data_IF_027351282565
#
_entry.id   IF_027351282565
#
_cell.length_a   1.000
_cell.length_b   1.000
_cell.length_c   1.000
_cell.angle_alpha   90.00
_cell.angle_beta   90.00
_cell.angle_gamma   90.00
#
_symmetry.space_group_name_H-M   'P 1'
#
loop_
_entity.id
_entity.type
_entity.pdbx_description
1 polymer ?
#
# COMPACT_ATOMS: atom_id res chain seq x y z
N UNK A 1 17.37 -17.99 -20.01
CA UNK A 1 16.40 -18.34 -19.21
C UNK A 1 15.70 -17.12 -18.20
N UNK A 2 14.29 -16.84 -18.32
CA UNK A 2 13.93 -16.09 -17.99
C UNK A 2 14.40 -16.00 -16.16
N UNK A 3 15.24 -14.62 -15.83
CA UNK A 3 15.57 -15.12 -14.72
C UNK A 3 14.33 -14.18 -13.92
N UNK A 4 13.13 -13.74 -14.27
CA UNK A 4 11.93 -13.35 -13.69
C UNK A 4 10.63 -14.13 -13.86
N UNK A 5 10.75 -15.07 -14.51
CA UNK A 5 9.69 -16.75 -13.99
C UNK A 5 9.22 -16.78 -12.70
N UNK A 6 8.17 -16.91 -12.64
CA UNK A 6 7.96 -16.97 -11.01
C UNK A 6 8.16 -18.54 -10.83
N UNK A 7 8.49 -19.62 -11.42
CA UNK A 7 9.02 -20.98 -11.23
C UNK A 7 10.47 -20.59 -10.54
N UNK A 8 11.08 -19.65 -10.88
CA UNK A 8 12.58 -19.45 -10.66
C UNK A 8 12.57 -18.61 -8.80
N UNK A 9 11.57 -17.87 -8.68
CA UNK A 9 11.54 -16.71 -7.79
C UNK A 9 10.90 -16.96 -6.77
N UNK A 10 10.12 -17.92 -6.28
CA UNK A 10 9.13 -18.30 -5.39
C UNK A 10 9.82 -19.49 -4.57
N UNK A 11 11.10 -18.92 -3.59
CA UNK A 11 11.98 -19.46 -3.21
C UNK A 11 11.00 -20.16 -1.91
N UNK A 12 11.23 -21.57 -2.11
CA UNK A 12 10.09 -23.27 -1.40
C UNK A 12 8.80 -23.09 -1.81
N UNK A 13 8.59 -23.45 -2.91
CA UNK A 13 7.88 -24.80 -3.09
C UNK A 13 6.79 -25.53 -2.14
N UNK A 14 5.71 -24.68 -1.66
CA UNK A 14 4.82 -25.30 -1.36
C UNK A 14 3.69 -25.15 -1.85
N UNK A 15 2.93 -25.67 -2.75
CA UNK A 15 1.83 -25.59 -3.66
C UNK A 15 0.84 -25.23 -3.24
N UNK A 16 -0.03 -25.67 -1.79
CA UNK A 16 -0.81 -24.92 -1.14
C UNK A 16 -0.95 -23.62 -0.81
N UNK A 17 -0.12 -22.94 -0.93
CA UNK A 17 -0.17 -20.93 -0.66
C UNK A 17 -0.08 -20.16 -2.11
N UNK A 18 -0.09 -21.49 -3.24
CA UNK A 18 -0.08 -20.49 -4.58
C UNK A 18 -1.11 -20.31 -5.13
N UNK A 19 -1.45 -18.80 -5.59
CA UNK A 19 -2.42 -18.14 -5.90
C UNK A 19 -3.11 -18.71 -7.30
N UNK A 20 -4.48 -19.00 -7.15
CA UNK A 20 -4.72 -19.50 -8.62
C UNK A 20 -5.66 -18.63 -8.95
N UNK A 21 -6.39 -17.77 -10.16
CA UNK A 21 -7.33 -17.46 -10.19
C UNK A 21 -8.64 -18.13 -10.53
N UNK A 22 -9.85 -17.34 -10.97
CA UNK A 22 -10.84 -18.36 -11.13
C UNK A 22 -10.80 -18.61 -12.70
N UNK A 23 -10.94 -19.49 -13.06
CA UNK A 23 -10.38 -19.87 -14.86
C UNK A 23 -10.88 -18.68 -15.57
N UNK A 24 -11.91 -18.44 -15.86
CA UNK A 24 -12.79 -17.52 -16.47
C UNK A 24 -12.28 -16.37 -16.22
N UNK A 25 -12.13 -15.70 -15.04
CA UNK A 25 -11.86 -14.46 -14.61
C UNK A 25 -10.02 -14.43 -14.38
N UNK A 26 -8.94 -15.00 -15.52
CA UNK A 26 -7.86 -14.78 -14.92
C UNK A 26 -6.79 -13.22 -15.50
N UNK A 27 -8.33 -12.46 -16.35
CA UNK A 27 -7.36 -11.38 -17.27
C UNK A 27 -7.11 -10.15 -16.20
N UNK A 28 -6.23 -10.04 -16.08
CA UNK A 28 -5.25 -8.96 -15.26
C UNK A 28 -6.11 -7.78 -15.20
N UNK A 29 -6.91 -7.20 -15.74
CA UNK A 29 -7.96 -6.17 -15.64
C UNK A 29 -9.63 -6.37 -15.13
N UNK A 30 -9.78 -8.10 -15.38
CA UNK A 30 -10.75 -8.34 -14.49
C UNK A 30 -10.24 -8.38 -13.33
N UNK A 31 -9.27 -8.92 -13.03
CA UNK A 31 -8.51 -9.00 -11.32
C UNK A 31 -8.74 -7.82 -10.93
N UNK A 32 -8.19 -7.09 -11.46
CA UNK A 32 -8.04 -5.67 -10.81
C UNK A 32 -9.45 -4.76 -10.44
N UNK A 33 -10.72 -5.21 -11.51
CA UNK A 33 -11.89 -4.48 -10.89
C UNK A 33 -12.50 -5.32 -10.28
N UNK A 34 -12.46 -6.56 -9.96
CA UNK A 34 -13.27 -7.98 -8.84
C UNK A 34 -13.43 -7.47 -7.86
N UNK A 35 -12.60 -7.11 -6.97
CA UNK A 35 -12.68 -6.78 -5.59
C UNK A 35 -13.36 -5.34 -5.33
N UNK A 36 -13.75 -4.35 -6.59
CA UNK A 36 -14.49 -3.31 -6.37
C UNK A 36 -16.08 -3.67 -6.59
N UNK A 37 -16.59 -4.59 -6.87
CA UNK A 37 -17.77 -5.47 -7.55
C UNK A 37 -18.08 -6.41 -6.31
N UNK A 38 -17.33 -7.35 -5.75
CA UNK A 38 -17.49 -8.18 -4.74
C UNK A 38 -17.57 -7.78 -3.58
N UNK A 39 -16.70 -6.89 -3.34
CA UNK A 39 -16.67 -5.88 -1.65
C UNK A 39 -16.65 -4.42 -1.88
N UNK A 40 -18.05 -4.37 -2.48
CA UNK A 40 -18.68 -2.81 -2.41
C UNK A 40 -19.10 -2.68 -1.28
N UNK A 41 -19.64 -2.99 -0.22
CA UNK A 41 -20.05 -2.81 1.11
C UNK A 41 -18.69 -3.02 1.96
N UNK A 42 -18.93 -2.27 2.94
CA UNK A 42 -17.79 -2.32 3.87
C UNK A 42 -18.63 -2.89 5.13
N UNK A 43 -18.40 -3.98 5.81
CA UNK A 43 -18.53 -4.54 6.37
C UNK A 43 -18.49 -4.13 8.12
N UNK A 44 -17.44 -3.59 8.45
CA UNK A 44 -16.95 -3.56 9.56
C UNK A 44 -17.20 -1.83 9.98
N UNK A 45 -17.38 -1.53 11.48
CA UNK A 45 -17.98 -0.11 11.70
C UNK A 45 -16.28 0.51 12.37
N UNK A 46 -15.46 1.00 11.81
CA UNK A 46 -14.59 1.47 12.37
C UNK A 46 -14.69 2.60 13.91
N UNK A 47 -13.77 2.59 14.50
CA UNK A 47 -13.85 3.64 15.72
C UNK A 47 -12.65 4.03 15.17
N UNK A 48 -12.97 5.72 14.98
CA UNK A 48 -12.39 6.79 14.40
C UNK A 48 -11.16 7.21 15.36
N UNK A 49 -10.19 7.82 15.05
CA UNK A 49 -9.16 8.68 16.08
C UNK A 49 -8.51 9.32 15.03
N UNK A 50 -8.52 11.03 15.32
CA UNK A 50 -7.64 11.85 15.06
C UNK A 50 -6.05 11.52 15.96
N UNK A 51 -5.51 11.54 14.96
CA UNK A 51 -3.79 11.35 15.62
C UNK A 51 -3.00 12.92 15.01
N UNK A 52 -2.79 13.62 16.12
CA UNK A 52 -1.78 15.11 15.92
C UNK A 52 -0.53 14.33 15.93
N UNK A 53 0.11 15.31 14.67
CA UNK A 53 1.07 15.27 14.13
C UNK A 53 2.41 16.30 15.04
N UNK A 54 3.36 15.92 15.37
CA UNK A 54 4.72 17.16 15.37
C UNK A 54 4.98 18.47 15.22
N UNK A 55 4.39 18.91 13.76
CA UNK A 55 3.77 19.57 12.62
C UNK A 55 3.26 20.02 13.05
N UNK A 56 1.98 20.18 13.73
CA UNK A 56 0.65 20.68 13.36
C UNK A 56 -0.51 20.28 13.04
N UNK A 57 -0.14 19.09 11.94
CA UNK A 57 -1.31 18.55 10.78
C UNK A 57 -1.86 17.67 11.92
N UNK A 58 -2.33 16.29 11.06
CA UNK A 58 -2.73 15.22 11.62
C UNK A 58 -2.77 13.86 10.62
N UNK A 59 -3.28 12.72 10.99
CA UNK A 59 -3.60 11.51 10.13
C UNK A 59 -4.69 11.24 10.86
N UNK A 60 -5.74 10.41 10.41
CA UNK A 60 -7.01 9.73 10.95
C UNK A 60 -6.86 8.39 10.87
N UNK A 61 -7.02 7.91 11.89
CA UNK A 61 -6.97 6.26 12.08
C UNK A 61 -8.18 5.61 12.37
N UNK A 62 -8.66 4.34 11.64
CA UNK A 62 -9.92 3.49 11.11
C UNK A 62 -9.68 2.18 11.94
N UNK A 63 -10.10 2.31 12.88
CA UNK A 63 -9.67 0.99 14.18
C UNK A 63 -10.38 0.01 13.97
N UNK A 64 -10.13 -1.34 13.72
CA UNK A 64 -11.23 -2.25 14.24
C UNK A 64 -12.06 -2.44 15.43
N UNK A 65 -11.20 -1.87 16.14
CA UNK A 65 -12.18 -1.93 17.83
C UNK A 65 -11.60 -1.00 18.29
N UNK A 66 -12.09 -0.58 19.86
CA UNK A 66 -11.39 -0.19 20.45
C UNK A 66 -10.29 -0.25 21.03
N UNK A 67 -9.53 0.69 20.89
CA UNK A 67 -7.79 0.45 20.84
C UNK A 67 -7.13 -0.07 22.36
N UNK A 68 -7.29 1.25 22.99
CA UNK A 68 -7.74 0.61 24.42
C UNK A 68 -7.98 -0.43 25.54
N UNK A 69 -9.21 -0.92 25.14
CA UNK A 69 -9.71 -2.28 25.36
C UNK A 69 -8.99 -3.00 24.65
N UNK A 70 -8.48 -3.25 23.83
CA UNK A 70 -8.15 -4.50 22.72
C UNK A 70 -6.36 -4.05 22.96
N UNK A 71 -5.38 -3.30 23.98
CA UNK A 71 -4.38 -3.05 23.44
C UNK A 71 -3.47 -4.40 23.71
N UNK A 72 -3.82 -5.28 24.23
CA UNK A 72 -3.37 -6.76 24.39
C UNK A 72 -3.39 -7.71 23.36
N UNK A 73 -3.45 -7.45 22.68
CA UNK A 73 -4.32 -8.15 20.92
C UNK A 73 -2.96 -7.80 19.94
N UNK A 74 -2.49 -8.70 19.25
CA UNK A 74 -1.33 -8.68 18.59
C UNK A 74 -1.44 -7.22 17.22
N UNK A 75 -1.24 -6.79 16.82
CA UNK A 75 -1.29 -5.22 15.85
C UNK A 75 -1.11 -5.52 14.74
N UNK A 76 -2.18 -4.68 13.85
CA UNK A 76 -2.13 -5.27 12.02
C UNK A 76 -2.57 -3.49 11.67
N UNK A 77 -1.55 -3.18 11.14
CA UNK A 77 -1.61 -1.85 10.70
C UNK A 77 -1.89 -2.20 8.82
N UNK A 78 -2.61 -1.36 8.46
CA UNK A 78 -2.92 -1.23 7.01
C UNK A 78 -2.58 0.22 6.01
N UNK A 79 -1.84 0.16 5.63
CA UNK A 79 -0.99 1.63 4.64
C UNK A 79 -1.64 0.96 3.12
N UNK A 80 -2.42 2.20 2.78
CA UNK A 80 -3.34 1.82 1.58
C UNK A 80 -2.65 2.51 0.66
N UNK A 81 -3.13 2.27 -0.61
CA UNK A 81 -2.22 3.12 -1.97
C UNK A 81 -3.30 4.38 -2.36
N UNK A 82 -2.80 4.78 -3.55
CA UNK A 82 -2.90 5.83 -4.15
C UNK A 82 -4.32 6.22 -3.42
N UNK A 83 -4.74 7.57 -2.86
CA UNK A 83 -5.60 8.44 -2.68
C UNK A 83 -6.76 7.09 -1.85
N UNK A 84 -6.35 6.12 -1.49
CA UNK A 84 -6.97 5.10 -0.44
C UNK A 84 -7.65 5.53 0.30
N UNK A 85 -8.38 4.14 1.20
CA UNK A 85 -9.14 4.81 2.54
C UNK A 85 -9.54 3.72 3.04
N UNK A 86 -10.04 2.98 4.35
CA UNK A 86 -11.23 2.20 4.53
C UNK A 86 -11.50 1.44 3.99
N UNK A 87 -12.40 2.57 3.13
CA UNK A 87 -13.60 1.80 1.91
C UNK A 87 -13.29 1.26 0.92
N UNK A 88 -11.49 0.81 0.64
CA UNK A 88 -10.98 0.49 -0.74
C UNK A 88 -11.15 -1.01 -0.15
N UNK A 89 -11.31 -1.71 -0.81
CA UNK A 89 -12.22 -3.26 -1.02
C UNK A 89 -11.02 -3.91 -0.57
N UNK A 90 -9.41 -3.98 -0.86
CA UNK A 90 -8.65 -4.75 -0.16
C UNK A 90 -8.42 -4.26 1.67
N UNK A 91 -8.34 -3.07 1.73
CA UNK A 91 -8.49 -2.45 3.01
C UNK A 91 -9.41 -3.05 4.08
N UNK A 92 -10.93 -2.70 3.85
CA UNK A 92 -11.64 -3.15 4.91
C UNK A 92 -12.10 -4.69 4.77
N UNK A 93 -11.50 -5.55 3.86
CA UNK A 93 -11.64 -6.82 3.66
C UNK A 93 -10.38 -7.41 4.78
N UNK A 94 -9.14 -6.79 4.36
CA UNK A 94 -8.69 -7.53 5.27
C UNK A 94 -8.53 -6.90 7.00
N UNK A 95 -8.85 -5.74 7.26
CA UNK A 95 -9.17 -5.35 8.63
C UNK A 95 -10.27 -5.92 8.87
N UNK A 96 -11.50 -6.56 8.61
CA UNK A 96 -12.11 -7.41 8.97
C UNK A 96 -12.18 -8.92 9.14
N UNK A 97 -11.13 -9.15 8.34
CA UNK A 97 -10.51 -10.90 8.91
C UNK A 97 -8.94 -10.65 9.93
N UNK A 98 -8.36 -9.34 9.78
CA UNK A 98 -7.95 -9.33 11.05
C UNK A 98 -8.50 -9.38 12.53
N UNK A 99 -9.55 -8.68 12.87
CA UNK A 99 -10.86 -8.49 13.59
C UNK A 99 -11.11 -10.15 14.10
N UNK A 100 -11.54 -11.00 12.66
CA UNK A 100 -12.38 -12.33 12.89
C UNK A 100 -11.02 -13.07 13.73
N UNK A 101 -9.64 -12.53 13.46
CA UNK A 101 -8.33 -13.33 13.82
C UNK A 101 -8.18 -13.19 15.24
N UNK A 102 -8.76 -11.97 16.24
CA UNK A 102 -8.36 -11.47 16.85
C UNK A 102 -7.46 -10.46 17.40
N UNK A 103 -6.83 -9.85 16.51
CA UNK A 103 -6.44 -8.66 15.57
C UNK A 103 -6.24 -7.55 16.42
N UNK A 104 -5.72 -6.69 16.76
CA UNK A 104 -6.52 -5.41 16.50
C UNK A 104 -5.48 -4.54 14.94
N UNK A 105 -6.55 -4.41 14.26
CA UNK A 105 -6.50 -4.16 12.84
C UNK A 105 -6.79 -2.30 13.11
N UNK A 106 -6.01 -1.25 12.31
CA UNK A 106 -5.89 -0.50 11.66
C UNK A 106 -5.76 -0.23 10.45
N UNK A 107 -6.13 0.73 10.36
CA UNK A 107 -6.30 1.51 8.52
C UNK A 107 -5.30 2.91 8.99
N UNK A 108 -4.09 3.04 8.72
CA UNK A 108 -3.94 4.59 8.78
C UNK A 108 -4.41 5.38 7.28
N UNK A 109 -5.11 6.35 7.42
CA UNK A 109 -5.54 7.12 6.34
C UNK A 109 -4.42 8.36 6.01
N UNK A 110 -3.24 8.58 5.32
CA UNK A 110 -2.80 9.17 4.84
C UNK A 110 -3.15 10.97 4.69
N UNK A 111 -1.98 11.81 5.12
CA UNK A 111 -3.04 13.09 5.08
C UNK A 111 -3.95 13.63 3.79
N UNK A 112 -4.55 13.81 4.35
CA UNK A 112 -6.33 14.15 3.35
C UNK A 112 -6.94 13.13 2.47
N UNK A 113 -6.76 11.86 2.89
CA UNK A 113 -7.37 10.60 2.70
C UNK A 113 -8.78 10.04 3.58
N UNK A 114 -8.65 10.66 4.66
CA UNK A 114 -9.82 10.47 5.70
C UNK A 114 -11.25 11.00 5.23
N UNK A 115 -11.28 12.11 4.32
CA UNK A 115 -12.37 12.90 3.82
C UNK A 115 -11.64 14.54 3.92
N UNK A 116 -11.59 14.70 5.07
CA UNK A 116 -10.95 16.52 5.51
C UNK A 116 -9.84 16.48 4.41
N UNK A 117 -9.22 18.15 4.10
CA UNK A 117 -8.22 18.21 3.63
C UNK A 117 -7.53 18.10 5.07
N UNK A 118 -6.31 17.60 4.89
CA UNK A 118 -4.89 18.59 5.73
C UNK A 118 -4.52 19.56 5.80
N UNK A 119 -4.05 20.08 7.41
CA UNK A 119 -3.64 21.27 7.11
C UNK A 119 -2.65 22.64 6.35
N UNK A 120 -1.83 21.23 6.81
CA UNK A 120 -0.30 21.63 5.89
C UNK A 120 -0.26 21.26 4.18
N UNK A 121 0.30 22.14 3.84
CA UNK A 121 0.86 21.75 2.11
C UNK A 121 1.45 20.65 1.88
N UNK A 122 1.82 19.68 2.12
CA UNK A 122 2.30 18.84 2.08
C UNK A 122 1.35 17.47 2.38
N UNK A 123 1.28 16.63 1.63
CA UNK A 123 0.27 15.32 1.80
C UNK A 123 0.46 13.97 2.51
N UNK A 124 1.10 13.60 1.06
CA UNK A 124 1.63 12.35 1.31
C UNK A 124 2.82 11.98 0.22
N UNK A 125 3.85 11.36 -0.38
CA UNK A 125 4.15 10.49 -1.81
C UNK A 125 4.62 9.09 -1.19
N UNK A 126 5.10 8.82 -2.34
CA UNK A 126 5.22 7.27 -2.59
C UNK A 126 6.72 6.12 -1.26
N UNK A 127 7.33 7.14 -0.84
CA UNK A 127 8.47 7.38 0.28
C UNK A 127 8.13 8.14 1.38
N UNK A 128 7.08 8.44 2.04
CA UNK A 128 7.19 9.69 3.18
C UNK A 128 6.86 8.74 4.29
N UNK A 129 7.37 8.82 5.10
CA UNK A 129 7.70 7.34 5.76
C UNK A 129 7.38 8.42 7.38
N UNK A 130 7.45 9.19 7.43
CA UNK A 130 7.53 10.26 8.68
C UNK A 130 5.68 9.75 9.48
N UNK A 131 5.06 10.16 9.40
CA UNK A 131 3.62 9.81 9.55
C UNK A 131 3.46 8.27 9.90
N UNK A 132 4.15 7.42 9.04
CA UNK A 132 3.65 6.00 9.69
C UNK A 132 4.83 5.91 11.32
N UNK A 133 6.05 6.39 10.69
CA UNK A 133 6.84 6.14 11.91
C UNK A 133 6.81 7.14 12.93
N UNK A 134 5.87 8.02 12.84
CA UNK A 134 5.09 8.37 14.31
C UNK A 134 4.06 8.12 14.86
N UNK A 135 3.23 7.23 14.04
CA UNK A 135 1.93 6.76 14.51
C UNK A 135 2.57 5.46 15.30
N UNK A 136 3.63 4.27 14.67
CA UNK A 136 4.44 3.30 15.26
C UNK A 136 4.89 3.75 16.30
N UNK A 137 5.38 4.78 16.52
CA UNK A 137 6.04 4.67 17.94
C UNK A 137 4.94 5.29 18.83
N UNK A 138 4.09 6.14 18.29
CA UNK A 138 2.92 6.62 19.37
C UNK A 138 2.03 5.65 19.79
N UNK A 139 1.98 4.49 18.83
CA UNK A 139 1.20 3.01 19.18
C UNK A 139 1.98 2.40 20.25
N UNK A 140 3.28 2.15 20.25
CA UNK A 140 3.75 1.77 21.29
C UNK A 140 3.81 2.53 22.15
N UNK A 141 3.85 3.76 22.24
CA UNK A 141 3.72 4.63 23.41
C UNK A 141 2.34 4.25 24.62
N UNK A 142 1.57 4.40 23.58
CA UNK A 142 0.17 4.48 24.53
C UNK A 142 -0.30 3.25 24.56
N UNK A 143 -0.49 1.96 23.65
CA UNK A 143 -0.83 1.04 23.96
C UNK A 143 0.06 -0.22 24.29
N UNK A 144 1.50 0.46 24.76
CA UNK A 144 2.23 -0.66 25.09
C UNK A 144 2.87 -1.32 24.43
N UNK A 145 3.81 -2.09 25.28
CA UNK A 145 4.86 -3.47 23.83
C UNK A 145 3.55 -4.49 23.56
N UNK A 146 4.27 -4.68 22.15
CA UNK A 146 2.67 -5.57 21.77
C UNK A 146 3.74 -6.04 20.25
N UNK A 147 3.23 -7.42 19.49
CA UNK A 147 3.51 -7.72 18.14
C UNK A 147 2.78 -6.77 17.73
N UNK A 148 3.54 -6.11 16.15
CA UNK A 148 2.89 -5.27 15.40
C UNK A 148 3.41 -5.56 14.25
N UNK A 149 2.47 -5.92 13.24
CA UNK A 149 2.68 -5.78 11.94
C UNK A 149 1.93 -4.81 10.97
N UNK A 150 2.64 -5.00 9.87
CA UNK A 150 1.88 -3.89 8.79
C UNK A 150 1.73 -4.80 7.41
N UNK A 151 0.98 -4.57 6.80
CA UNK A 151 0.46 -4.46 5.18
C UNK A 151 0.45 -3.31 4.41
N UNK A 152 1.14 -2.90 3.36
CA UNK A 152 1.33 -2.08 2.38
C UNK A 152 0.53 -2.64 1.13
N UNK A 153 -0.21 -1.74 0.37
CA UNK A 153 -0.71 -1.99 -1.13
C UNK A 153 -0.16 -1.11 -1.95
N UNK A 154 -0.04 -1.18 -2.69
CA UNK A 154 0.40 -0.44 -3.89
C UNK A 154 1.36 0.78 -3.61
N UNK A 155 1.19 1.82 -3.67
CA UNK A 155 1.89 2.96 -2.93
C UNK A 155 2.26 2.68 -1.59
N UNK A 156 1.65 2.35 -0.56
CA UNK A 156 1.58 2.00 0.32
C UNK A 156 2.71 0.75 0.50
N UNK A 157 2.63 -0.20 -0.32
CA UNK A 157 3.61 -1.09 -0.13
C UNK A 157 4.80 -0.66 -0.20
N UNK A 158 5.20 0.36 -1.32
CA UNK A 158 6.52 0.87 -1.83
C UNK A 158 6.82 1.78 -0.77
N UNK A 159 5.75 2.58 0.20
CA UNK A 159 5.92 3.31 1.50
C UNK A 159 6.75 2.16 2.33
N UNK A 160 6.11 1.17 2.83
CA UNK A 160 6.26 0.02 3.72
C UNK A 160 7.94 -0.25 3.39
N UNK A 161 8.81 -0.60 2.17
CA UNK A 161 9.44 -1.44 1.72
C UNK A 161 10.32 -0.01 2.20
N UNK A 162 10.41 1.38 1.19
CA UNK A 162 11.13 2.48 2.02
C UNK A 162 11.46 2.25 3.77
N UNK A 163 10.20 2.26 4.31
CA UNK A 163 10.00 2.42 6.22
C UNK A 163 11.22 1.27 7.00
N UNK A 164 10.44 -0.53 6.52
CA UNK A 164 11.42 -1.28 6.72
C UNK A 164 13.26 -1.23 6.49
N UNK A 165 13.20 -0.60 5.22
CA UNK A 165 14.66 -0.99 4.86
C UNK A 165 15.65 0.40 4.95
N UNK A 166 14.81 1.08 5.29
CA UNK A 166 15.69 2.24 5.95
C UNK A 166 15.80 2.56 7.26
N UNK A 167 14.68 1.97 8.18
CA UNK A 167 15.04 2.01 9.74
C UNK A 167 15.71 0.40 10.07
N UNK A 168 16.01 -0.53 9.35
CA UNK A 168 16.41 -2.23 9.17
C UNK A 168 15.84 -2.17 10.44
N UNK A 169 16.73 -2.72 11.99
CA UNK A 169 16.74 -2.98 13.22
C UNK A 169 16.17 -2.37 14.09
N UNK A 170 16.12 -1.08 13.68
CA UNK A 170 14.72 -0.10 14.34
C UNK A 170 13.89 0.27 14.43
N UNK A 171 13.38 -0.70 13.60
CA UNK A 171 11.98 -0.40 12.79
C UNK A 171 11.15 -1.48 13.67
N UNK A 172 10.17 -0.66 13.72
CA UNK A 172 9.10 -1.10 15.55
C UNK A 172 8.19 -2.18 14.64
N UNK A 173 8.16 -2.59 13.42
CA UNK A 173 7.62 -3.55 13.06
C UNK A 173 7.73 -4.87 13.40
N UNK A 174 7.63 -5.91 13.25
CA UNK A 174 7.89 -7.50 13.43
C UNK A 174 7.77 -7.82 12.46
N UNK A 175 6.81 -7.80 11.58
CA UNK A 175 6.65 -8.18 10.29
C UNK A 175 6.14 -7.42 9.20
N UNK A 176 6.17 -7.52 8.12
CA UNK A 176 5.64 -6.47 6.89
C UNK A 176 4.75 -7.78 5.63
N UNK A 177 3.86 -7.04 5.50
CA UNK A 177 3.59 -7.79 4.14
C UNK A 177 3.66 -6.62 3.35
N UNK A 178 4.00 -6.40 1.28
CA UNK A 178 3.72 -6.09 0.90
C UNK A 178 3.05 -6.50 -0.58
N UNK A 179 1.90 -5.51 -1.00
CA UNK A 179 1.01 -6.21 -2.14
C UNK A 179 1.34 -5.10 -3.49
N UNK A 180 1.11 -6.09 -4.50
CA UNK A 180 1.27 -5.05 -5.84
C UNK A 180 1.65 -3.51 -5.87
N UNK A 181 3.63 -3.24 -5.18
CA UNK A 181 3.91 -2.38 -5.14
C UNK A 181 5.16 -2.10 -6.19
N UNK A 182 4.70 -0.78 -5.96
CA UNK A 182 5.48 -0.30 -7.52
C UNK A 182 6.98 -0.37 -7.23
N UNK A 183 7.89 -0.93 -6.68
CA UNK A 183 8.91 -1.11 -6.12
C UNK A 183 10.23 0.32 -6.93
N UNK A 184 9.97 0.45 -7.98
CA UNK A 184 10.39 0.70 -9.60
C UNK A 184 9.00 1.80 -10.09
N UNK A 185 9.64 3.28 -9.07
CA UNK A 185 8.90 3.94 -9.49
C UNK A 185 7.82 4.71 -10.81
N UNK A 186 9.34 4.92 -11.61
CA UNK A 186 9.53 5.06 -13.12
C UNK A 186 8.89 4.37 -14.26
N UNK A 187 9.52 3.28 -13.50
CA UNK A 187 8.89 2.30 -15.05
C UNK A 187 7.34 1.95 -15.41
N UNK A 188 6.81 1.90 -13.99
CA UNK A 188 5.44 1.98 -13.43
C UNK A 188 4.73 3.28 -14.03
N UNK A 189 5.24 4.34 -13.85
CA UNK A 189 4.57 5.79 -13.95
C UNK A 189 4.58 5.79 -15.91
N UNK A 190 5.61 4.69 -16.94
CA UNK A 190 5.71 4.82 -18.27
C UNK A 190 4.83 3.59 -18.20
N UNK A 191 4.33 2.81 -17.57
CA UNK A 191 3.76 1.27 -17.91
C UNK A 191 2.24 1.79 -17.51
N UNK A 192 1.90 2.64 -16.98
CA UNK A 192 0.53 3.23 -16.49
C UNK A 192 -0.12 4.36 -17.69
N UNK A 193 0.70 4.74 -18.54
CA UNK A 193 0.66 5.73 -19.68
C UNK A 193 0.33 4.42 -20.91
N UNK A 194 0.37 3.51 -21.09
CA UNK A 194 0.42 2.52 -21.89
C UNK A 194 -1.08 1.87 -22.23
N UNK A 195 -1.19 1.72 -23.43
CA UNK A 195 -2.51 0.90 -24.11
C UNK A 195 -3.52 1.20 -23.05
N UNK A 196 -4.60 -0.18 -22.22
CA UNK A 196 -5.72 -0.06 -21.52
C UNK A 196 -5.46 0.83 -20.03
N UNK A 197 -4.09 0.89 -19.38
CA UNK A 197 -3.70 0.84 -18.27
C UNK A 197 -3.82 2.48 -17.88
N UNK A 198 -4.18 3.26 -19.52
CA UNK A 198 -4.38 4.36 -19.24
C UNK A 198 -5.51 4.72 -18.59
N UNK A 199 -6.86 3.81 -18.85
CA UNK A 199 -8.08 4.21 -17.70
C UNK A 199 -7.62 4.16 -16.20
N UNK A 200 -7.40 3.26 -15.97
CA UNK A 200 -6.38 3.58 -14.55
C UNK A 200 -5.62 5.07 -14.06
N UNK A 201 -4.73 5.27 -15.29
CA UNK A 201 -4.03 6.38 -14.93
C UNK A 201 -5.09 7.32 -15.17
N UNK A 202 -6.06 7.48 -15.10
CA UNK A 202 -7.44 8.66 -15.42
C UNK A 202 -8.23 8.57 -14.51
N UNK A 203 -8.18 7.79 -13.78
CA UNK A 203 -8.73 7.42 -12.68
C UNK A 203 -8.20 8.14 -11.78
N UNK A 204 -7.17 7.54 -11.13
CA UNK A 204 -6.00 8.23 -10.41
C UNK A 204 -6.19 9.15 -10.47
N UNK A 205 -5.34 9.94 -11.79
CA UNK A 205 -5.19 11.39 -11.65
C UNK A 205 -6.15 12.34 -11.47
N UNK A 206 -7.42 11.74 -11.68
CA UNK A 206 -8.81 12.14 -11.27
C UNK A 206 -9.52 12.64 -10.01
N UNK A 207 -8.66 11.54 -9.49
CA UNK A 207 -8.60 11.60 -7.47
C UNK A 207 -7.50 12.73 -7.10
N UNK A 208 -6.64 12.65 -7.58
CA UNK A 208 -5.42 13.17 -6.91
C UNK A 208 -5.76 14.84 -7.41
N UNK A 209 -6.14 14.84 -8.19
CA UNK A 209 -6.85 16.38 -9.06
C UNK A 209 -8.09 17.25 -8.17
N UNK A 210 -9.31 15.67 -7.70
CA UNK A 210 -9.99 16.15 -6.61
C UNK A 210 -9.44 16.80 -5.31
N UNK A 211 -8.54 15.58 -4.89
CA UNK A 211 -7.68 16.01 -3.66
C UNK A 211 -7.59 16.92 -3.41
N UNK A 212 -6.76 17.74 -4.51
CA UNK A 212 -6.08 18.79 -4.37
C UNK A 212 -7.05 20.16 -4.36
N UNK A 213 -7.97 20.21 -5.29
CA UNK A 213 -9.27 21.00 -5.60
C UNK A 213 -9.87 21.25 -4.39
N UNK A 214 -10.13 20.21 -3.21
CA UNK A 214 -10.87 19.94 -1.92
C UNK A 214 -9.53 21.01 -0.79
N UNK A 215 -8.46 20.53 -1.32
CA UNK A 215 -7.34 21.60 -0.34
C UNK A 215 -7.23 23.11 -0.62
N UNK A 216 -7.12 23.40 -2.09
CA UNK A 216 -7.12 24.66 -2.65
C UNK A 216 -8.24 25.28 -2.01
N UNK A 217 -9.35 24.73 -1.86
CA UNK A 217 -10.68 25.21 -1.83
C UNK A 217 -10.73 25.92 -0.06
N UNK A 218 -10.03 24.58 0.96
CA UNK A 218 -9.80 24.62 2.19
C UNK A 218 -8.90 26.12 2.59
N UNK A 219 -7.69 25.70 1.97
CA UNK A 219 -6.14 26.47 2.22
C UNK A 219 -5.80 27.56 0.66
N UNK A 220 -6.67 28.04 0.45
CA UNK A 220 -6.18 29.07 -0.43
C UNK A 220 -4.54 29.53 -0.90
N UNK A 221 -4.16 29.86 0.36
CA UNK A 221 -3.12 30.39 0.65
C UNK A 221 -1.95 29.48 0.85
N UNK A 222 -1.93 28.25 0.94
CA UNK A 222 -0.73 27.22 0.41
C UNK A 222 -0.17 26.66 -0.57
N UNK A 223 -0.99 27.17 -2.05
CA UNK A 223 -0.68 26.94 -3.07
C UNK A 223 -0.36 28.23 -4.36
N UNK A 224 -0.16 27.89 -4.67
CA UNK A 224 0.64 29.56 -5.94
C UNK A 224 0.16 28.79 -6.86
N UNK A 225 -0.68 27.76 -7.23
CA UNK A 225 -1.02 27.62 -8.53
C UNK A 225 -2.74 27.70 -8.97
N UNK A 226 -2.77 28.48 -10.36
CA UNK A 226 -4.14 28.84 -10.84
C UNK A 226 -4.91 27.63 -11.20
N UNK A 227 -6.19 27.75 -10.58
CA UNK A 227 -7.39 26.49 -10.74
C UNK A 227 -7.03 25.96 -12.47
N UNK A 228 -7.04 26.70 -13.39
CA UNK A 228 -6.81 26.92 -15.06
C UNK A 228 -5.33 25.38 -15.34
N UNK A 229 -4.52 25.43 -14.50
CA UNK A 229 -3.18 24.72 -14.48
C UNK A 229 -3.20 23.73 -14.19
N UNK A 230 -4.07 23.24 -12.92
CA UNK A 230 -4.95 21.65 -12.89
C UNK A 230 -5.92 21.27 -13.88
N UNK A 231 -6.07 21.56 -14.47
CA UNK A 231 -7.44 21.51 -15.74
C UNK A 231 -6.42 20.84 -16.79
N UNK A 232 -5.16 21.49 -17.13
CA UNK A 232 -4.03 20.98 -18.44
C UNK A 232 -3.04 20.00 -17.80
N UNK A 233 -3.01 19.50 -16.56
CA UNK A 233 -2.68 18.34 -16.37
C UNK A 233 -3.56 16.77 -16.67
N UNK A 234 -2.74 16.08 -17.34
CA UNK A 234 -3.45 14.94 -18.73
C UNK A 234 -2.69 13.82 -17.91
N UNK A 235 -1.46 13.69 -17.59
CA UNK A 235 -0.26 12.37 -17.06
C UNK A 235 -0.41 12.54 -15.41
N UNK A 236 0.09 11.57 -14.86
CA UNK A 236 0.37 10.95 -13.68
C UNK A 236 1.82 11.93 -13.51
N UNK A 237 2.75 11.49 -14.44
CA UNK A 237 4.42 12.09 -14.52
C UNK A 237 4.01 13.87 -14.65
N UNK A 238 3.15 14.09 -15.43
CA UNK A 238 2.86 15.41 -15.23
C UNK A 238 2.15 16.52 -13.92
N UNK A 239 1.54 15.68 -13.35
CA UNK A 239 1.55 15.90 -11.55
C UNK A 239 2.61 15.52 -10.66
N UNK A 240 2.91 14.82 -11.13
CA UNK A 240 4.15 14.48 -9.77
C UNK A 240 4.83 16.11 -10.39
N UNK A 241 5.42 16.24 -11.83
CA UNK A 241 6.53 16.96 -12.12
C UNK A 241 5.99 18.24 -11.08
N UNK A 242 4.83 18.83 -11.70
CA UNK A 242 4.17 20.03 -11.37
C UNK A 242 4.13 20.02 -9.80
N UNK A 243 3.38 19.66 -9.14
CA UNK A 243 2.80 19.29 -7.68
C UNK A 243 3.57 18.75 -6.53
N UNK A 244 3.87 17.64 -7.05
CA UNK A 244 4.61 16.45 -5.91
C UNK A 244 6.21 17.20 -5.88
N UNK A 245 6.81 16.97 -7.14
CA UNK A 245 8.02 17.55 -6.84
C UNK A 245 8.49 18.90 -6.05
N UNK A 246 7.52 19.53 -6.22
CA UNK A 246 7.68 20.79 -5.45
C UNK A 246 6.59 21.53 -4.13
N UNK A 247 5.77 20.23 -4.01
CA UNK A 247 5.29 20.04 -2.63
C UNK A 247 6.89 19.49 -1.41
N UNK A 248 7.37 18.80 -2.29
CA UNK A 248 8.26 18.00 -1.43
C UNK A 248 10.06 18.21 -1.59
N UNK A 249 9.96 19.41 -2.37
CA UNK A 249 11.53 19.81 -2.87
C UNK A 249 12.28 18.95 -3.66
N UNK A 250 11.92 17.97 -4.51
CA UNK A 250 12.16 16.98 -5.22
C UNK A 250 12.15 18.38 -7.10
N UNK A 251 13.29 18.15 -7.20
CA UNK A 251 14.03 18.63 -8.47
C UNK A 251 12.59 18.23 -9.73
N UNK A 252 12.61 17.52 -9.93
CA UNK A 252 11.50 17.37 -11.13
C UNK A 252 10.98 15.79 -10.57
N UNK A 253 10.20 15.05 -11.59
CA UNK A 253 9.04 13.55 -11.43
C UNK A 253 10.37 12.79 -11.31
N UNK A 254 11.58 12.92 -12.03
CA UNK A 254 12.02 11.61 -12.20
C UNK A 254 13.19 11.45 -10.95
N UNK A 255 13.77 12.86 -10.36
CA UNK A 255 14.33 12.73 -9.17
C UNK A 255 13.34 12.32 -8.35
N UNK A 256 12.07 12.82 -7.84
CA UNK A 256 11.35 12.04 -6.91
C UNK A 256 11.45 10.56 -7.30
N UNK A 257 10.77 10.15 -8.58
CA UNK A 257 10.71 8.40 -8.15
C UNK A 257 12.14 8.15 -8.32
N UNK A 258 13.04 8.12 -8.67
CA UNK A 258 14.56 7.76 -8.07
C UNK A 258 14.62 7.58 -6.39
N UNK A 259 14.36 8.96 -5.78
CA UNK A 259 14.27 8.77 -4.05
C UNK A 259 13.24 8.23 -3.59
N UNK A 260 12.24 8.03 -4.47
CA UNK A 260 10.74 7.58 -3.58
C UNK A 260 10.60 6.36 -4.07
N UNK A 261 11.90 5.02 -4.66
CA UNK A 261 11.41 3.68 -4.96
C UNK A 261 12.07 3.14 -4.18
N UNK A 262 10.98 1.78 -3.70
CA UNK A 262 11.35 1.11 -2.51
C UNK A 262 12.32 -0.21 -2.67
N UNK A 263 12.27 -0.22 -4.12
CA UNK A 263 13.49 -1.45 -4.82
C UNK A 263 15.24 -1.05 -3.95
N UNK A 264 15.71 -0.18 -3.75
CA UNK A 264 17.06 -0.10 -3.40
C UNK A 264 17.14 -0.40 -2.04
N UNK A 265 15.51 -0.53 -0.99
CA UNK A 265 15.68 -0.72 0.14
C UNK A 265 15.42 -1.86 0.58
N UNK A 266 15.67 -2.98 -0.74
CA UNK A 266 14.55 -4.24 -0.05
C UNK A 266 16.19 -4.87 0.67
N UNK A 267 17.22 -5.06 0.00
CA UNK A 267 18.95 -5.58 0.64
C UNK A 267 18.83 -5.08 2.13
N UNK A 268 18.26 -3.99 2.49
CA UNK A 268 18.64 -3.27 4.25
C UNK A 268 17.11 -3.98 5.11
N UNK A 269 16.71 -4.61 4.55
CA UNK A 269 15.26 -5.21 5.80
C UNK A 269 15.93 -6.17 6.17
N UNK A 270 15.68 -5.78 7.42
CA UNK A 270 16.11 -7.00 8.85
C UNK A 270 15.35 -7.57 9.18
N UNK A 271 13.37 -7.14 9.17
CA UNK A 271 12.70 -8.11 9.59
C UNK A 271 12.20 -8.69 8.76
N UNK A 272 11.06 -9.78 9.14
CA UNK A 272 10.91 -10.89 8.18
C UNK A 272 9.72 -9.82 7.13
N UNK A 273 9.36 -10.54 6.36
CA UNK A 273 8.53 -9.52 5.13
C UNK A 273 8.27 -10.25 3.95
N UNK A 274 6.67 -10.26 3.64
CA UNK A 274 5.90 -10.84 2.52
C UNK A 274 6.18 -10.30 1.71
N UNK A 275 6.69 -10.36 0.34
CA UNK A 275 6.19 -9.52 -0.82
C UNK A 275 5.37 -10.33 -1.42
N UNK A 276 4.45 -9.74 -1.82
CA UNK A 276 3.34 -10.25 -3.42
C UNK A 276 3.22 -9.76 -4.92
N UNK A 277 3.40 -10.16 -5.82
CA UNK A 277 3.24 -9.54 -6.99
C UNK A 277 2.53 -10.60 -7.85
N UNK A 278 2.22 -10.05 -9.28
CA UNK A 278 1.14 -10.49 -10.38
C UNK A 278 2.26 -10.30 -11.33
N UNK A 279 2.58 -10.99 -11.95
CA UNK A 279 3.77 -11.10 -13.37
C UNK A 279 2.34 -10.37 -14.37
N UNK A 280 1.11 -10.39 -14.39
CA UNK A 280 0.47 -9.98 -15.17
C UNK A 280 -0.51 -8.35 -14.75
N UNK A 281 0.16 -8.00 -13.74
CA UNK A 281 -0.54 -6.76 -13.26
C UNK A 281 -0.33 -5.78 -14.10
N UNK A 282 -0.94 -5.42 -14.18
CA UNK A 282 -1.10 -4.11 -15.30
C UNK A 282 -1.00 -2.41 -14.95
N UNK A 283 0.07 -1.95 -13.74
CA UNK A 283 0.80 -1.42 -13.10
C UNK A 283 1.79 -0.97 -13.24
N UNK A 284 2.23 -2.36 -13.80
CA UNK A 284 3.61 -2.82 -13.67
C UNK A 284 4.55 -3.33 -14.80
N UNK A 285 6.00 -3.28 -14.57
CA UNK A 285 6.69 -4.30 -15.24
C UNK A 285 7.80 -4.84 -14.87
N UNK A 286 8.25 -5.55 -15.60
CA UNK A 286 9.24 -6.64 -15.31
C UNK A 286 10.38 -6.20 -13.85
N UNK A 287 10.52 -4.98 -14.59
CA UNK A 287 11.66 -3.84 -14.04
C UNK A 287 11.47 -3.49 -12.21
N UNK A 288 10.17 -3.77 -12.05
CA UNK A 288 9.88 -4.05 -10.40
C UNK A 288 9.68 -5.88 -9.88
N UNK A 289 10.11 -6.27 -10.50
CA UNK A 289 10.33 -7.72 -10.00
C UNK A 289 11.86 -8.01 -9.52
N UNK A 290 12.20 -7.61 -8.24
CA UNK A 290 13.58 -7.93 -7.45
C UNK A 290 14.54 -9.27 -8.05
N UNK A 291 15.22 -9.00 -8.23
CA UNK A 291 16.58 -10.10 -8.85
C UNK A 291 16.71 -10.65 -6.86
N UNK A 292 16.91 -11.90 -7.19
CA UNK A 292 17.72 -12.72 -6.28
C UNK A 292 17.78 -11.98 -4.90
N UNK A 293 19.28 -11.71 -5.67
CA UNK A 293 20.70 -10.69 -4.90
C UNK A 293 20.31 -9.70 -4.73
N UNK A 294 19.12 -8.76 -5.03
CA UNK A 294 18.36 -7.59 -4.63
C UNK A 294 17.60 -7.85 -3.01
N UNK A 295 17.25 -9.35 -2.55
CA UNK A 295 16.50 -9.64 -1.17
C UNK A 295 16.81 -9.34 -0.31
N UNK A 296 16.99 -9.16 0.67
CA UNK A 296 17.70 -9.50 2.10
C UNK A 296 16.88 -11.00 2.34
N UNK A 297 17.68 -11.97 3.54
CA UNK A 297 17.27 -13.46 3.89
C UNK A 297 16.07 -13.53 4.38
N UNK A 298 15.46 -11.97 4.79
CA UNK A 298 13.99 -12.04 5.73
C UNK A 298 13.01 -12.03 4.78
N UNK A 299 13.39 -11.85 3.48
CA UNK A 299 12.39 -11.29 2.89
C UNK A 299 11.66 -12.93 1.63
N UNK A 300 10.61 -13.35 2.00
CA UNK A 300 9.69 -14.16 1.05
C UNK A 300 9.46 -13.44 0.27
N UNK A 301 9.44 -13.42 -1.24
CA UNK A 301 9.07 -13.02 -2.38
C UNK A 301 8.08 -13.89 -3.20
N UNK A 302 6.92 -13.36 -3.35
CA UNK A 302 5.73 -14.40 -3.84
C UNK A 302 5.20 -13.88 -5.44
N UNK A 303 5.75 -14.20 -6.37
CA UNK A 303 5.13 -13.69 -7.22
C UNK A 303 4.11 -15.18 -8.58
N UNK A 304 2.65 -14.74 -8.62
CA UNK A 304 1.96 -14.95 -9.25
C UNK A 304 1.86 -15.03 -10.52
N UNK A 305 1.31 -16.09 -11.78
CA UNK A 305 1.49 -15.54 -13.11
C UNK A 305 -0.08 -13.89 -13.13
N UNK A 306 -0.56 -14.47 -12.41
CA UNK A 306 -2.36 -13.95 -12.50
C UNK A 306 -2.46 -13.39 -11.58
N UNK A 307 -2.96 -11.98 -10.93
CA UNK A 307 -3.60 -11.63 -10.01
C UNK A 307 -4.19 -10.26 -10.13
N UNK A 308 -3.58 -9.48 -10.77
CA UNK A 308 -3.53 -8.02 -11.48
C UNK A 308 -3.15 -7.29 -10.41
N UNK A 309 -3.52 -5.97 -10.41
CA UNK A 309 -3.16 -4.75 -9.30
C UNK A 309 -4.02 -5.04 -7.85
N UNK A 310 -3.87 -5.32 -7.00
CA UNK A 310 -4.22 -6.17 -5.69
C UNK A 310 -5.50 -6.69 -6.05
N UNK A 311 -5.79 -7.43 -7.13
CA UNK A 311 -7.13 -8.38 -7.20
C UNK A 311 -6.86 -9.15 -6.62
N UNK A 312 -5.98 -10.35 -6.95
CA UNK A 312 -5.91 -11.68 -6.18
C UNK A 312 -7.36 -12.41 -5.82
N UNK A 313 -8.23 -12.73 -6.75
CA UNK A 313 -9.21 -13.49 -6.91
C UNK A 313 -10.01 -15.04 -7.11
N UNK A 314 -9.47 -15.81 -6.33
CA UNK A 314 -9.61 -17.07 -6.47
C UNK A 314 -11.16 -17.81 -5.80
N UNK A 315 -11.27 -19.07 -6.01
CA UNK A 315 -12.66 -19.93 -5.66
C UNK A 315 -13.30 -20.17 -7.02
N UNK A 316 -14.86 -19.90 -6.97
CA UNK A 316 -15.36 -20.37 -8.29
C UNK A 316 -15.97 -18.99 -8.23
N UNK A 317 -17.17 -18.99 -9.52
CA UNK A 317 -17.82 -17.95 -9.47
C UNK A 317 -19.26 -17.42 -8.87
N UNK A 318 -19.65 -19.01 -8.30
CA UNK A 318 -20.41 -18.73 -7.30
C UNK A 318 -20.05 -18.73 -5.67
N UNK A 319 -18.33 -18.57 -5.60
CA UNK A 319 -17.83 -18.61 -4.01
C UNK A 319 -16.80 -17.98 -4.52
N UNK A 320 -16.82 -16.89 -5.27
CA UNK A 320 -15.60 -16.02 -5.22
C UNK A 320 -14.89 -15.61 -3.78
N UNK A 321 -13.45 -15.82 -3.44
CA UNK A 321 -12.88 -15.79 -2.42
C UNK A 321 -11.79 -14.53 -2.32
N UNK A 322 -11.53 -13.84 -1.88
CA UNK A 322 -10.14 -12.45 -1.49
C UNK A 322 -9.08 -13.55 -1.15
N UNK A 323 -8.12 -13.83 -1.93
CA UNK A 323 -7.20 -14.60 -1.25
C UNK A 323 -6.37 -13.81 -0.54
N UNK A 324 -6.27 -12.74 -1.02
CA UNK A 324 -5.20 -12.30 0.10
C UNK A 324 -5.62 -11.62 1.39
N UNK A 325 -6.85 -11.81 1.64
CA UNK A 325 -7.49 -11.54 2.82
C UNK A 325 -7.03 -12.92 3.72
N UNK A 326 -6.97 -13.78 3.30
CA UNK A 326 -6.64 -15.18 3.83
C UNK A 326 -5.33 -15.47 3.87
N UNK A 327 -4.17 -15.45 2.47
CA UNK A 327 -2.95 -15.27 2.84
C UNK A 327 -2.48 -14.38 3.32
N UNK A 328 -2.53 -13.41 3.89
CA UNK A 328 -1.68 -12.30 4.78
C UNK A 328 -1.90 -12.48 6.13
N UNK A 329 -3.06 -12.67 6.64
CA UNK A 329 -3.03 -13.06 8.34
C UNK A 329 -2.37 -14.51 8.73
N UNK A 330 -2.88 -15.55 7.32
CA UNK A 330 -2.08 -17.03 7.59
C UNK A 330 -0.39 -16.90 7.75
N UNK A 331 0.37 -15.97 6.91
CA UNK A 331 1.78 -15.72 7.12
C UNK A 331 2.10 -15.48 7.95
N UNK A 332 1.57 -13.86 8.82
CA UNK A 332 1.94 -12.88 9.32
C UNK A 332 1.45 -13.91 11.20
N UNK A 333 0.79 -15.12 11.09
CA UNK A 333 0.80 -16.05 11.82
C UNK A 333 1.61 -16.51 12.31
N UNK A 334 2.27 -17.22 11.12
CA UNK A 334 3.81 -17.55 11.89
C UNK A 334 4.42 -16.81 12.08
N UNK A 335 4.82 -15.78 11.63
CA UNK A 335 5.95 -15.27 12.04
C UNK A 335 5.77 -14.77 13.63
N UNK A 336 4.27 -14.28 14.12
CA UNK A 336 3.62 -14.16 15.51
C UNK A 336 4.33 -15.30 16.59
N UNK A 337 4.07 -16.43 15.69
CA UNK A 337 4.06 -17.93 16.78
C UNK A 337 5.78 -18.46 16.58
N UNK A 338 6.47 -17.53 16.38
CA UNK A 338 7.80 -17.79 15.72
C UNK A 338 8.54 -16.58 16.81
N UNK A 339 8.00 -15.63 17.67
CA UNK A 339 8.33 -14.56 18.53
C UNK A 339 7.55 -14.91 19.98
N UNK A 340 6.92 -16.20 19.84
CA UNK A 340 6.26 -16.07 21.31
C UNK A 340 6.86 -17.77 21.64
#
# INVERSE_FOLDING_TARGET
MDQTSPENLNNYHNDEHDFTPIRCLRNAHIQTLLPRILRRMVRIKPVWQRLELPDGDFVDLAWSEDPMLAKHKPRAVIFHGLEGSVKSPYAHGLLASFQQKGWLGVVMHYRGCSGEPNRLKQSYHSADIEDASYFLRWMKEKLGPGWTSATGFSLGGNMLACLMGSQGDECLLDAGVIVSAPLMLEPCSVKIEDGFSRFYQHYLLTRLKKSLRRKLKAHPHLFSIAPGELKKIKKLREFDDKITSRIYHFSDALDYYRQASGMPWLASITKPLLIIHAADDPFMTDDVIPLPEQLSLTIDYQLSEYGGHVGFVTGSLFKPVMWLEQRIPQWLSTQLDSTS
#
